data_IF_386549613805
#
_entry.id   IF_386549613805
#
_cell.length_a   1.000
_cell.length_b   1.000
_cell.length_c   1.000
_cell.angle_alpha   90.00
_cell.angle_beta   90.00
_cell.angle_gamma   90.00
#
_symmetry.space_group_name_H-M   'P 1'
#
loop_
_entity.id
_entity.type
_entity.pdbx_description
1 polymer ?
#
# COMPACT_ATOMS: atom_id res chain seq x y z
N UNK A 1 15.34 9.13 -27.89
CA UNK A 1 13.60 9.44 -27.61
C UNK A 1 13.72 10.17 -26.26
N UNK A 2 13.64 11.09 -26.42
CA UNK A 2 14.03 11.74 -25.29
C UNK A 2 13.01 12.46 -24.47
N UNK A 3 12.59 11.27 -23.38
CA UNK A 3 12.05 11.69 -22.23
C UNK A 3 11.22 12.76 -21.89
N UNK A 4 9.90 13.26 -21.54
CA UNK A 4 9.16 14.06 -21.42
C UNK A 4 9.02 13.38 -20.05
N UNK A 5 10.11 13.67 -18.79
CA UNK A 5 9.66 13.46 -17.21
C UNK A 5 8.83 14.48 -17.31
N UNK A 6 7.75 13.59 -16.67
CA UNK A 6 6.36 14.28 -16.83
C UNK A 6 7.11 15.40 -14.99
N UNK A 7 6.22 16.69 -15.46
CA UNK A 7 6.44 17.75 -14.90
C UNK A 7 6.40 17.35 -13.42
N UNK A 8 5.54 16.36 -12.76
CA UNK A 8 5.12 15.41 -11.60
C UNK A 8 6.39 15.01 -11.15
N UNK A 9 7.15 14.38 -11.73
CA UNK A 9 8.28 13.59 -11.95
C UNK A 9 9.69 14.89 -11.14
N UNK A 10 10.03 15.63 -11.95
CA UNK A 10 10.72 16.93 -11.83
C UNK A 10 10.25 17.13 -10.84
N UNK A 11 8.81 17.77 -10.52
CA UNK A 11 8.75 18.36 -9.27
C UNK A 11 9.32 17.57 -7.78
N UNK A 12 8.72 15.96 -7.86
CA UNK A 12 9.03 14.92 -7.05
C UNK A 12 10.64 14.94 -6.38
N UNK A 13 11.42 14.99 -8.13
CA UNK A 13 12.95 15.16 -7.41
C UNK A 13 13.43 15.97 -7.06
N UNK A 14 13.00 17.58 -7.51
CA UNK A 14 13.26 18.56 -6.34
C UNK A 14 13.37 18.35 -4.83
N UNK A 15 11.82 18.03 -5.11
CA UNK A 15 11.55 17.93 -3.06
C UNK A 15 12.23 16.63 -2.32
N UNK A 16 12.70 15.81 -2.92
CA UNK A 16 13.33 14.60 -2.51
C UNK A 16 14.73 14.81 -3.09
N UNK A 17 15.47 16.02 -3.23
CA UNK A 17 17.17 16.57 -2.82
C UNK A 17 16.99 17.79 -1.72
N UNK A 18 15.65 18.45 -1.47
CA UNK A 18 15.68 18.98 -0.52
C UNK A 18 15.22 18.34 0.87
N UNK A 19 15.38 17.11 1.04
CA UNK A 19 15.08 16.32 2.17
C UNK A 19 16.01 15.54 2.48
N UNK A 20 17.10 15.70 1.51
CA UNK A 20 18.48 15.41 2.23
C UNK A 20 19.37 16.28 2.66
N UNK A 21 18.70 17.56 3.58
CA UNK A 21 19.41 18.15 4.65
C UNK A 21 19.78 17.46 5.82
N UNK A 22 18.84 16.89 6.49
CA UNK A 22 18.44 16.38 7.89
C UNK A 22 19.07 15.03 8.00
N UNK A 23 20.53 14.49 8.51
CA UNK A 23 20.84 12.84 8.18
C UNK A 23 20.74 12.68 9.78
N UNK A 24 19.46 12.29 10.02
CA UNK A 24 19.10 11.80 11.32
C UNK A 24 17.99 10.58 11.12
N UNK A 25 18.54 9.38 10.84
CA UNK A 25 18.11 8.28 10.89
C UNK A 25 15.75 8.49 10.78
N UNK A 26 15.83 8.13 9.79
CA UNK A 26 14.08 7.27 9.19
C UNK A 26 14.45 6.43 8.27
N UNK A 27 13.85 5.26 8.60
CA UNK A 27 14.00 4.10 7.79
C UNK A 27 12.82 4.86 6.84
N UNK A 28 13.29 5.08 5.53
CA UNK A 28 12.72 5.94 4.42
C UNK A 28 11.43 5.12 4.10
N UNK A 29 10.69 5.25 4.25
CA UNK A 29 9.02 4.59 4.04
C UNK A 29 9.16 5.27 2.62
N UNK A 30 8.35 4.28 1.47
CA UNK A 30 8.53 4.49 0.02
C UNK A 30 7.61 5.70 0.00
N UNK A 31 8.08 6.63 -0.54
CA UNK A 31 6.98 7.93 -1.05
C UNK A 31 5.29 7.59 -0.96
N UNK A 32 5.51 6.25 -1.77
CA UNK A 32 3.61 5.68 -2.29
C UNK A 32 2.92 5.97 -0.85
N UNK A 33 4.02 4.73 -0.05
CA UNK A 33 3.41 3.90 1.23
C UNK A 33 2.60 5.16 2.47
N UNK A 34 3.81 6.80 2.20
CA UNK A 34 3.30 7.49 3.44
C UNK A 34 2.20 8.18 2.18
N UNK A 35 1.47 8.34 1.34
CA UNK A 35 0.74 9.24 0.69
C UNK A 35 -0.54 8.04 1.28
N UNK A 36 -0.18 6.77 0.88
CA UNK A 36 -1.83 6.07 1.55
C UNK A 36 -1.58 6.17 2.59
N UNK A 37 -0.67 6.50 3.54
CA UNK A 37 -0.85 6.48 5.13
C UNK A 37 -1.57 7.64 5.27
N UNK A 38 -1.09 9.32 4.59
CA UNK A 38 -1.98 10.66 4.67
C UNK A 38 -3.68 10.10 4.44
N UNK A 39 -3.40 9.48 2.97
CA UNK A 39 -5.26 9.57 3.06
C UNK A 39 -6.16 8.70 3.77
N UNK A 40 -5.38 7.53 4.78
CA UNK A 40 -5.74 6.90 5.58
C UNK A 40 -6.31 7.61 6.82
N UNK A 41 -5.51 8.50 6.81
CA UNK A 41 -5.28 9.27 8.25
C UNK A 41 -6.62 10.43 7.89
N UNK A 42 -6.53 10.70 7.09
CA UNK A 42 -7.33 11.61 6.41
C UNK A 42 -9.07 11.39 6.09
N UNK A 43 -9.27 10.17 6.18
CA UNK A 43 -10.42 9.69 6.19
C UNK A 43 -11.35 9.66 7.49
N UNK A 44 -9.98 9.72 8.29
CA UNK A 44 -11.06 9.61 9.59
C UNK A 44 -10.96 10.77 10.44
N UNK A 45 -9.47 11.88 9.91
CA UNK A 45 -9.69 13.13 10.46
C UNK A 45 -9.84 14.06 9.67
N UNK A 46 -11.06 15.06 9.83
CA UNK A 46 -11.43 15.93 9.05
C UNK A 46 -10.70 17.22 8.91
N UNK A 47 -9.66 17.48 9.73
CA UNK A 47 -8.47 18.17 9.78
C UNK A 47 -7.65 18.22 8.87
N UNK A 48 -7.24 16.84 9.08
CA UNK A 48 -6.23 16.64 8.11
C UNK A 48 -6.60 16.16 6.55
N UNK A 49 -8.03 15.90 6.19
CA UNK A 49 -8.30 16.06 5.06
C UNK A 49 -8.38 17.43 4.84
N UNK A 50 -8.59 18.51 5.17
CA UNK A 50 -8.68 19.78 4.94
C UNK A 50 -7.24 20.51 4.96
N UNK A 51 -6.55 19.96 5.75
CA UNK A 51 -4.95 20.36 5.37
C UNK A 51 -4.33 19.67 4.08
N UNK A 52 -4.68 18.97 3.64
CA UNK A 52 -4.04 18.07 2.64
C UNK A 52 -5.04 18.54 1.45
N UNK A 53 -5.87 18.91 1.86
CA UNK A 53 -6.38 19.80 0.38
C UNK A 53 -6.03 20.77 0.10
N UNK A 54 -5.67 21.94 1.30
CA UNK A 54 -4.81 23.22 1.07
C UNK A 54 -3.48 22.73 0.78
N UNK A 55 -2.78 21.88 0.92
CA UNK A 55 -1.35 21.58 0.25
C UNK A 55 -1.37 21.14 -0.87
N UNK A 56 -2.74 19.94 -1.40
CA UNK A 56 -2.72 20.04 -2.51
C UNK A 56 -2.68 21.57 -3.88
N UNK A 57 -3.54 22.20 -3.61
CA UNK A 57 -4.01 23.69 -4.17
C UNK A 57 -2.81 24.08 -4.01
N UNK A 58 -1.86 24.71 -3.10
CA UNK A 58 -0.80 25.32 -2.51
C UNK A 58 0.55 24.84 -3.87
N UNK A 59 0.50 23.38 -3.41
CA UNK A 59 1.13 22.69 -4.75
C UNK A 59 1.04 23.15 -5.97
N UNK A 60 -0.61 23.06 -6.75
CA UNK A 60 -0.82 23.60 -7.69
C UNK A 60 -0.12 24.86 -8.37
N UNK A 61 -0.79 25.77 -7.32
CA UNK A 61 -0.39 27.45 -7.44
C UNK A 61 0.84 27.66 -7.21
N UNK A 62 1.76 27.25 -6.52
CA UNK A 62 3.31 27.15 -6.45
C UNK A 62 3.79 26.30 -7.93
N UNK A 63 3.27 25.64 -8.33
CA UNK A 63 3.83 25.18 -9.74
C UNK A 63 3.51 25.96 -11.02
N UNK A 64 2.53 26.61 -10.76
CA UNK A 64 1.80 27.68 -11.85
C UNK A 64 2.78 28.72 -12.17
N UNK A 65 3.19 28.83 -10.55
CA UNK A 65 4.08 30.16 -10.32
C UNK A 65 5.34 30.42 -10.68
N UNK A 66 5.90 29.01 -10.59
CA UNK A 66 7.06 28.79 -11.13
C UNK A 66 7.17 28.25 -12.88
N UNK A 67 6.78 27.92 -13.42
CA UNK A 67 6.15 28.31 -14.74
C UNK A 67 6.09 29.39 -15.39
N UNK A 68 5.05 30.08 -15.31
CA UNK A 68 4.53 31.80 -15.30
C UNK A 68 5.97 32.85 -15.20
N UNK A 69 6.28 32.80 -13.79
CA UNK A 69 7.36 33.97 -13.22
C UNK A 69 8.84 33.82 -12.66
N UNK A 70 8.81 32.34 -12.33
CA UNK A 70 9.96 32.05 -11.84
C UNK A 70 10.06 31.75 -10.55
N UNK A 71 11.44 31.39 -10.28
CA UNK A 71 11.85 30.92 -8.46
C UNK A 71 12.34 32.34 -8.01
N UNK A 72 12.25 33.65 -8.75
CA UNK A 72 12.97 34.53 -8.13
C UNK A 72 11.60 36.02 -8.22
N UNK A 73 10.67 35.34 -8.61
CA UNK A 73 9.43 36.58 -8.07
C UNK A 73 9.10 35.80 -6.67
N UNK A 74 9.28 37.50 -6.09
CA UNK A 74 8.25 37.16 -4.21
C UNK A 74 7.30 36.69 -4.71
N UNK A 75 5.90 36.52 -5.47
CA UNK A 75 4.90 35.87 -5.28
C UNK A 75 5.26 34.24 -5.37
N UNK A 76 6.21 33.67 -5.74
CA UNK A 76 6.14 32.37 -5.81
C UNK A 76 6.97 32.34 -4.25
N UNK A 77 8.11 33.17 -4.10
CA UNK A 77 8.08 32.79 -2.70
C UNK A 77 7.60 32.99 -2.01
N UNK A 78 6.28 33.58 -1.31
CA UNK A 78 5.23 33.63 -0.58
C UNK A 78 4.89 32.14 -0.58
N UNK A 79 4.42 31.39 -1.86
CA UNK A 79 3.61 30.33 -2.66
C UNK A 79 4.26 29.12 -1.57
N UNK A 80 6.12 29.76 -1.88
CA UNK A 80 6.79 28.64 -1.22
C UNK A 80 6.56 28.09 0.61
N UNK A 81 6.41 29.41 1.04
CA UNK A 81 6.13 29.52 2.46
C UNK A 81 4.86 28.57 2.63
N UNK A 82 3.94 29.25 2.13
CA UNK A 82 2.75 28.54 2.24
C UNK A 82 2.56 27.33 2.07
N UNK A 83 3.29 26.95 1.02
CA UNK A 83 2.85 24.83 0.94
C UNK A 83 3.90 24.77 1.92
N UNK A 84 5.54 24.90 2.10
CA UNK A 84 6.20 24.69 3.52
C UNK A 84 5.35 24.62 4.47
N UNK A 85 4.56 26.17 5.24
CA UNK A 85 3.59 25.60 6.31
C UNK A 85 2.80 24.56 6.06
N UNK A 86 2.06 24.78 5.14
CA UNK A 86 1.13 23.58 4.92
C UNK A 86 1.55 21.85 5.10
N UNK A 87 2.78 22.08 4.67
CA UNK A 87 3.49 20.67 4.88
C UNK A 87 4.11 20.30 6.32
N UNK A 88 4.71 20.65 6.85
CA UNK A 88 4.44 21.10 8.21
C UNK A 88 3.31 21.05 9.30
N UNK A 89 1.97 21.50 8.94
CA UNK A 89 1.09 21.63 10.03
C UNK A 89 0.58 19.98 9.42
N UNK A 90 0.72 19.66 8.14
CA UNK A 90 0.10 17.78 7.95
C UNK A 90 0.92 17.16 8.43
N UNK A 91 1.99 16.79 8.91
CA UNK A 91 3.46 16.46 8.87
C UNK A 91 2.79 16.61 10.71
N UNK A 92 2.81 17.36 11.79
CA UNK A 92 2.94 17.64 12.84
C UNK A 92 1.10 17.27 12.95
N UNK A 93 0.13 17.17 12.81
CA UNK A 93 -1.25 16.59 12.46
C UNK A 93 -1.20 14.93 12.60
N UNK A 94 -0.38 14.68 11.60
CA UNK A 94 0.18 12.94 11.40
C UNK A 94 0.70 12.55 13.11
N UNK A 95 1.61 13.32 13.47
CA UNK A 95 2.03 12.77 14.66
C UNK A 95 0.69 12.61 15.45
N UNK A 96 0.73 13.80 15.74
CA UNK A 96 -0.89 13.88 16.89
C UNK A 96 -2.08 12.84 16.87
N UNK A 97 -2.27 12.11 15.19
CA UNK A 97 -2.92 11.13 14.95
C UNK A 97 -2.66 9.64 15.54
N UNK A 98 -1.37 9.64 15.25
CA UNK A 98 -0.75 8.45 15.63
C UNK A 98 -0.74 8.27 16.94
N UNK A 99 -0.05 8.83 17.95
CA UNK A 99 -0.24 8.97 19.76
C UNK A 99 -1.35 9.11 19.99
N UNK A 100 -2.34 9.64 19.11
CA UNK A 100 -3.84 9.40 19.46
C UNK A 100 -4.53 7.55 19.50
N UNK A 101 -4.54 6.79 20.60
CA UNK A 101 -4.75 5.08 20.90
C UNK A 101 -6.16 5.08 20.37
N UNK A 102 -6.98 5.84 20.33
CA UNK A 102 -8.34 5.82 19.88
C UNK A 102 -8.46 5.51 17.94
N UNK A 103 -7.86 6.68 17.23
CA UNK A 103 -7.43 6.75 16.33
C UNK A 103 -6.19 5.95 15.82
N UNK A 104 -5.40 5.69 16.37
CA UNK A 104 -4.40 4.54 16.06
C UNK A 104 -5.19 2.67 15.66
N UNK A 105 -6.36 2.55 16.62
CA UNK A 105 -7.00 1.18 16.77
C UNK A 105 -7.70 1.60 15.19
N UNK A 106 -8.42 2.25 15.53
CA UNK A 106 -9.19 2.56 13.97
C UNK A 106 -8.72 2.57 12.67
N UNK A 107 -7.41 3.30 12.64
CA UNK A 107 -6.40 2.61 11.81
C UNK A 107 -6.07 1.34 11.53
N UNK A 108 -5.52 0.95 12.44
CA UNK A 108 -5.54 -0.80 13.04
C UNK A 108 -6.92 -1.50 11.87
N UNK A 109 -7.99 -1.16 12.24
CA UNK A 109 -9.03 -2.17 12.26
C UNK A 109 -9.74 -1.80 10.54
N UNK A 110 -9.20 -0.83 10.11
CA UNK A 110 -9.48 -0.88 8.45
C UNK A 110 -8.21 -1.06 7.74
N UNK A 111 -7.22 -1.36 8.23
CA UNK A 111 -6.10 -2.17 7.51
C UNK A 111 -6.83 -3.58 7.64
N UNK A 112 -6.57 -3.84 8.81
CA UNK A 112 -7.28 -5.21 8.81
C UNK A 112 -8.17 -5.90 7.71
N UNK A 113 -9.34 -5.21 7.93
CA UNK A 113 -10.74 -5.05 7.23
C UNK A 113 -10.52 -5.02 5.69
N UNK A 114 -9.56 -4.67 5.32
CA UNK A 114 -8.14 -4.49 3.52
C UNK A 114 -7.95 -5.68 3.37
N UNK A 115 -7.23 -6.44 4.43
CA UNK A 115 -6.55 -7.55 4.42
C UNK A 115 -7.42 -8.49 4.31
N UNK A 116 -8.50 -8.63 5.09
CA UNK A 116 -9.74 -9.68 4.74
C UNK A 116 -10.81 -9.87 3.82
N UNK A 117 -10.79 -8.78 3.01
CA UNK A 117 -11.52 -8.51 2.00
C UNK A 117 -10.51 -9.05 0.70
N UNK A 118 -9.50 -9.28 1.14
CA UNK A 118 -8.12 -9.84 -0.26
C UNK A 118 -7.93 -10.86 0.32
N UNK A 119 -8.54 -11.77 1.61
CA UNK A 119 -8.43 -13.08 1.24
C UNK A 119 -9.63 -13.36 0.30
N UNK A 120 -9.47 -14.83 -1.10
CA UNK A 120 -10.96 -14.86 -1.54
C UNK A 120 -11.35 -15.82 -0.39
N UNK A 121 -12.45 -15.90 0.30
CA UNK A 121 -13.42 -16.16 0.41
C UNK A 121 -13.50 -17.76 -0.10
N UNK A 122 -12.73 -18.72 0.66
CA UNK A 122 -12.50 -19.97 0.01
C UNK A 122 -14.04 -20.45 0.25
N UNK A 123 -15.22 -20.43 -0.51
CA UNK A 123 -16.38 -21.07 -0.17
C UNK A 123 -15.89 -22.08 -0.49
N UNK A 124 -16.30 -22.95 1.03
CA UNK A 124 -15.98 -24.20 1.15
C UNK A 124 -16.97 -24.98 0.22
N UNK A 125 -16.79 -25.44 -1.18
CA UNK A 125 -17.15 -26.22 -2.06
C UNK A 125 -17.27 -27.29 -1.43
N UNK A 126 -17.89 -28.16 -0.72
CA UNK A 126 -18.26 -29.21 -0.79
C UNK A 126 -17.76 -29.95 -1.98
N UNK A 127 -16.88 -31.05 -1.79
CA UNK A 127 -16.36 -31.45 -2.95
C UNK A 127 -17.22 -32.97 -3.29
N UNK A 128 -18.49 -32.59 -3.86
CA UNK A 128 -19.08 -34.09 -4.82
C UNK A 128 -18.11 -34.37 -5.39
N UNK A 129 -16.98 -35.15 -4.99
CA UNK A 129 -16.57 -35.97 -5.47
C UNK A 129 -17.47 -37.10 -5.94
N UNK A 130 -17.56 -37.26 -7.19
CA UNK A 130 -18.08 -38.85 -8.17
C UNK A 130 -17.59 -39.37 -7.47
N UNK A 131 -17.78 -40.85 -7.81
CA UNK A 131 -17.50 -41.93 -7.26
C UNK A 131 -16.41 -42.33 -8.21
N UNK A 132 -17.17 -41.86 -9.74
CA UNK A 132 -16.19 -41.85 -11.34
C UNK A 132 -14.86 -41.26 -11.19
N UNK A 133 -14.71 -39.83 -10.45
CA UNK A 133 -13.31 -39.50 -10.14
C UNK A 133 -12.57 -39.79 -9.87
N UNK A 134 -13.00 -40.76 -8.39
CA UNK A 134 -12.29 -41.45 -7.47
C UNK A 134 -12.10 -42.53 -8.62
N UNK A 135 -12.60 -43.33 -9.10
CA UNK A 135 -12.07 -44.29 -9.93
C UNK A 135 -10.80 -43.98 -11.18
N UNK A 136 -11.15 -42.89 -11.73
CA UNK A 136 -10.30 -42.26 -12.33
C UNK A 136 -8.82 -42.52 -11.78
N UNK A 137 -8.92 -41.50 -10.32
CA UNK A 137 -7.70 -41.32 -10.06
C UNK A 137 -6.83 -42.67 -9.45
N UNK A 138 -7.90 -43.48 -9.26
CA UNK A 138 -7.29 -44.73 -8.57
C UNK A 138 -6.51 -45.69 -9.99
N UNK A 139 -7.19 -45.54 -10.94
CA UNK A 139 -6.94 -46.26 -12.16
C UNK A 139 -5.45 -45.22 -12.47
N UNK A 140 -5.44 -44.02 -12.82
CA UNK A 140 -4.08 -43.08 -12.89
C UNK A 140 -3.34 -43.42 -12.06
N UNK A 141 -3.30 -43.52 -10.51
CA UNK A 141 -2.44 -43.62 -9.54
C UNK A 141 -1.71 -45.35 -9.66
N UNK A 142 -2.83 -45.89 -9.74
CA UNK A 142 -2.13 -47.45 -10.16
C UNK A 142 -1.77 -47.61 -11.37
N UNK A 143 -1.79 -46.91 -12.76
CA UNK A 143 -0.78 -46.75 -13.51
C UNK A 143 0.26 -45.76 -13.48
N UNK A 144 0.32 -45.20 -13.28
CA UNK A 144 1.88 -44.19 -12.28
C UNK A 144 2.42 -44.80 -11.51
N UNK A 145 1.87 -45.67 -10.47
CA UNK A 145 2.99 -46.41 -9.22
C UNK A 145 3.53 -47.90 -10.09
N UNK A 146 2.98 -48.22 -10.86
CA UNK A 146 3.45 -49.56 -11.64
C UNK A 146 4.13 -49.11 -11.91
N UNK A 147 5.76 -48.77 -11.81
CA UNK A 147 7.09 -48.65 -12.10
C UNK A 147 7.68 -48.36 -10.61
N UNK A 148 7.29 -48.11 -9.56
CA UNK A 148 7.95 -47.42 -8.43
C UNK A 148 7.21 -48.71 -7.57
N UNK A 149 8.52 -49.54 -6.65
CA UNK A 149 8.54 -50.69 -6.00
C UNK A 149 8.51 -50.67 -4.42
N UNK A 150 8.34 -49.05 -4.16
CA UNK A 150 7.78 -48.39 -3.21
C UNK A 150 6.05 -48.26 -2.83
N UNK A 151 5.57 -48.74 -3.93
CA UNK A 151 4.02 -49.32 -3.66
C UNK A 151 3.36 -49.85 -2.97
N UNK A 152 3.80 -50.98 -2.12
CA UNK A 152 3.24 -51.55 -1.01
C UNK A 152 2.83 -50.99 0.16
N UNK A 153 3.47 -49.79 0.45
CA UNK A 153 2.55 -49.98 1.69
C UNK A 153 1.70 -48.79 1.84
N UNK A 154 0.48 -48.57 0.60
CA UNK A 154 -0.72 -47.76 0.82
C UNK A 154 -1.56 -48.56 1.53
N UNK A 155 -1.41 -50.00 1.07
CA UNK A 155 -2.69 -51.01 2.32
C UNK A 155 -2.76 -50.94 2.93
N UNK A 156 -1.81 -51.12 3.56
CA UNK A 156 -1.36 -51.29 4.93
C UNK A 156 -1.94 -50.33 5.71
N UNK A 157 -1.80 -48.77 5.60
CA UNK A 157 -2.20 -47.73 6.56
C UNK A 157 -3.45 -47.49 6.24
N UNK A 158 -4.42 -47.95 5.47
CA UNK A 158 -5.54 -48.02 5.73
C UNK A 158 -6.45 -48.79 6.63
N UNK A 159 -5.80 -50.03 7.37
CA UNK A 159 -6.26 -51.01 8.14
C UNK A 159 -6.36 -49.99 9.54
N UNK A 160 -5.04 -49.51 9.90
CA UNK A 160 -4.96 -48.31 11.11
C UNK A 160 -5.65 -47.15 11.28
N UNK A 161 -6.56 -46.76 10.24
CA UNK A 161 -7.77 -46.08 10.42
C UNK A 161 -9.30 -46.08 10.86
N UNK A 162 -9.40 -47.88 11.34
CA UNK A 162 -10.95 -48.08 12.15
C UNK A 162 -10.83 -48.08 13.74
#
# INVERSE_FOLDING_TARGET
>A
MSQEASLSELMNAMISRLEYTHPEEMNSIPESKQWELISLYASLDSVLASLYKQYCAAKESLGKLLVEKGAQDPMTEVAWDVHDSLRSAIETRLLELKDDGAVSARIAAVQANKFASRMPVKTLKKPTQTLDEMMAFMIWAGMVMRDNPAAYDIRRDFGRAS
#
